data_IF_231249661443
#
_entry.id   IF_231249661443
#
_cell.length_a   1.000
_cell.length_b   1.000
_cell.length_c   1.000
_cell.angle_alpha   90.00
_cell.angle_beta   90.00
_cell.angle_gamma   90.00
#
_symmetry.space_group_name_H-M   'P 1'
#
loop_
_entity.id
_entity.type
_entity.pdbx_description
1 polymer ?
#
# COMPACT_ATOMS: atom_id res chain seq x y z
N UNK A 1 -19.03 4.58 -3.98
CA UNK A 1 -17.99 4.19 -5.24
C UNK A 1 -16.66 4.59 -5.34
N UNK A 2 -16.21 4.82 -4.14
CA UNK A 2 -15.01 6.28 -4.08
C UNK A 2 -13.68 5.54 -5.56
N UNK A 3 -13.20 6.52 -6.02
CA UNK A 3 -12.59 6.82 -6.74
C UNK A 3 -11.72 5.94 -6.86
N UNK A 4 -11.24 5.30 -7.83
CA UNK A 4 -10.30 4.18 -7.62
C UNK A 4 -9.18 4.86 -7.88
N UNK A 5 -8.08 4.55 -6.71
CA UNK A 5 -6.74 4.00 -6.86
C UNK A 5 -5.96 4.59 -8.88
N UNK A 6 -5.91 5.65 -8.51
CA UNK A 6 -5.38 5.73 -10.15
C UNK A 6 -4.08 5.03 -10.33
N UNK A 7 -4.14 4.38 -12.04
CA UNK A 7 -3.32 3.55 -12.42
C UNK A 7 -1.31 4.22 -11.82
N UNK A 8 -1.28 5.07 -11.57
CA UNK A 8 -0.03 5.92 -11.76
C UNK A 8 0.57 5.45 -10.04
N UNK A 9 -0.34 5.96 -9.10
CA UNK A 9 -0.32 5.61 -7.50
C UNK A 9 -0.47 4.28 -7.65
N UNK A 10 -1.46 3.15 -8.23
CA UNK A 10 -1.08 1.44 -8.26
C UNK A 10 0.46 1.53 -8.36
N UNK A 11 1.14 1.75 -9.45
CA UNK A 11 2.70 1.23 -10.10
C UNK A 11 3.35 1.58 -9.44
N UNK A 12 3.34 3.17 -8.99
CA UNK A 12 4.20 3.34 -7.85
C UNK A 12 4.02 2.81 -6.19
N UNK A 13 3.30 2.65 -6.02
CA UNK A 13 3.11 1.17 -4.52
C UNK A 13 3.54 0.50 -4.96
N UNK A 14 3.38 -0.52 -6.04
CA UNK A 14 3.57 -2.13 -6.67
C UNK A 14 4.66 -1.76 -7.01
N UNK A 15 5.74 -0.97 -7.78
CA UNK A 15 7.51 -1.16 -7.37
C UNK A 15 7.87 -0.96 -5.95
N UNK A 16 7.43 -0.26 -5.23
CA UNK A 16 7.58 0.06 -3.72
C UNK A 16 7.38 -1.75 -3.16
N UNK A 17 6.49 -2.41 -3.47
CA UNK A 17 5.80 -3.91 -3.09
C UNK A 17 7.04 -4.66 -3.75
N UNK A 18 7.41 -4.90 -4.93
CA UNK A 18 8.09 -5.92 -5.66
C UNK A 18 9.73 -5.33 -5.34
N UNK A 19 10.18 -4.06 -4.74
CA UNK A 19 11.38 -3.61 -4.18
C UNK A 19 11.69 -4.28 -2.75
N UNK A 20 10.52 -4.19 -1.66
CA UNK A 20 10.72 -4.76 -0.21
C UNK A 20 10.49 -6.42 -0.70
N UNK A 21 9.88 -6.96 -1.59
CA UNK A 21 10.08 -8.43 -1.28
C UNK A 21 10.72 -9.35 -2.00
N UNK A 22 11.77 -8.49 -2.94
CA UNK A 22 12.80 -8.80 -4.03
C UNK A 22 11.78 -9.95 -5.04
N UNK A 23 10.72 -9.52 -5.15
CA UNK A 23 9.37 -10.62 -5.99
C UNK A 23 9.47 -9.23 -7.20
N UNK A 24 9.79 -9.78 -8.42
CA UNK A 24 8.81 -8.75 -9.52
C UNK A 24 7.68 -9.00 -10.02
N UNK A 25 7.02 -10.31 -9.42
CA UNK A 25 5.74 -10.74 -9.63
C UNK A 25 4.69 -10.33 -8.72
N UNK A 26 5.34 -9.42 -7.67
CA UNK A 26 4.43 -9.44 -6.27
C UNK A 26 3.57 -8.53 -6.74
N UNK A 27 1.92 -9.34 -6.15
CA UNK A 27 0.98 -7.93 -5.88
C UNK A 27 0.34 -8.29 -4.36
N UNK A 28 -0.23 -6.59 -4.23
CA UNK A 28 -1.12 -6.91 -3.15
C UNK A 28 -2.33 -7.04 -2.83
N UNK A 29 -2.42 -7.50 -1.68
CA UNK A 29 -3.74 -8.47 -1.57
C UNK A 29 -4.62 -7.39 -1.29
N UNK A 30 -6.24 -7.87 -1.13
CA UNK A 30 -6.91 -7.45 -0.70
C UNK A 30 -6.72 -6.49 0.31
N UNK A 31 -7.26 -5.04 -0.31
CA UNK A 31 -7.26 -3.77 0.82
C UNK A 31 -5.91 -3.13 0.80
N UNK A 32 -4.99 -3.88 0.81
CA UNK A 32 -3.59 -3.62 1.03
C UNK A 32 -3.61 -1.52 0.30
N UNK A 33 -3.84 -1.85 -1.06
CA UNK A 33 -3.25 -0.65 -2.12
C UNK A 33 -4.50 0.19 -1.41
N UNK A 34 -5.29 0.00 -1.17
CA UNK A 34 -6.27 1.21 -0.84
C UNK A 34 -5.99 1.66 0.33
N UNK A 35 -5.67 0.98 1.52
CA UNK A 35 -5.05 1.51 2.72
C UNK A 35 -4.38 2.02 2.78
N UNK A 36 -2.99 2.02 1.87
CA UNK A 36 -2.02 2.46 1.68
C UNK A 36 -2.34 4.09 0.77
N UNK A 37 -2.81 3.92 -0.09
CA UNK A 37 -3.74 5.08 -0.44
C UNK A 37 -4.72 6.09 0.27
N UNK A 38 -5.61 5.47 1.10
CA UNK A 38 -6.14 6.68 2.10
C UNK A 38 -5.31 7.33 3.24
N UNK A 39 -3.89 6.66 3.66
CA UNK A 39 -2.87 7.29 4.29
C UNK A 39 -1.81 7.77 3.44
N UNK A 40 -1.47 7.87 2.57
CA UNK A 40 -0.54 8.80 1.75
C UNK A 40 -1.65 9.96 1.08
N UNK A 41 -2.56 9.89 -0.01
CA UNK A 41 -3.18 10.96 -0.42
C UNK A 41 -4.06 11.39 0.18
N UNK A 42 -4.90 10.79 1.28
CA UNK A 42 -5.96 11.31 1.95
C UNK A 42 -5.50 11.32 3.38
N UNK A 43 -4.56 11.31 3.28
CA UNK A 43 -3.33 11.64 5.23
C UNK A 43 -4.39 11.36 6.28
N UNK A 44 -5.64 10.36 6.02
CA UNK A 44 -6.56 9.68 6.78
C UNK A 44 -5.39 8.89 8.11
N UNK A 45 -5.86 8.80 9.18
CA UNK A 45 -5.73 8.28 10.48
C UNK A 45 -6.60 7.04 10.18
N UNK A 46 -6.00 5.39 9.66
CA UNK A 46 -6.34 3.81 9.79
C UNK A 46 -5.84 3.21 10.96
N UNK A 47 -6.83 2.60 11.64
CA UNK A 47 -6.70 1.35 12.26
C UNK A 47 -7.04 0.18 11.56
N UNK A 48 -5.84 -0.72 11.25
CA UNK A 48 -6.05 -2.04 10.67
C UNK A 48 -5.51 -3.26 11.50
N UNK A 49 -6.96 -3.97 11.31
CA UNK A 49 -6.67 -4.81 12.38
C UNK A 49 -6.87 -5.76 11.39
N UNK A 50 -6.16 -6.96 11.33
CA UNK A 50 -5.85 -8.21 10.56
C UNK A 50 -5.28 -9.46 11.22
N UNK A 51 -4.98 -10.58 10.69
CA UNK A 51 -4.43 -11.71 11.31
C UNK A 51 -2.73 -11.33 11.34
N UNK A 52 -1.76 -12.39 12.01
CA UNK A 52 -0.21 -12.48 11.42
C UNK A 52 -0.27 -12.91 9.98
N UNK A 53 0.75 -12.50 9.42
CA UNK A 53 0.85 -12.84 7.74
C UNK A 53 0.15 -12.27 6.90
N UNK A 54 -0.66 -11.47 7.56
CA UNK A 54 -1.83 -10.76 6.37
C UNK A 54 -0.80 -9.71 5.36
N UNK A 55 0.28 -8.99 6.15
CA UNK A 55 0.80 -8.11 5.46
C UNK A 55 1.25 -6.71 5.57
N UNK A 56 0.37 -6.76 7.23
CA UNK A 56 0.55 -4.83 7.81
C UNK A 56 1.58 -4.02 7.62
N UNK A 57 2.98 -5.33 7.81
CA UNK A 57 4.40 -4.61 7.93
C UNK A 57 4.47 -3.66 6.40
N UNK A 58 4.19 -3.93 5.40
CA UNK A 58 4.41 -4.24 3.86
C UNK A 58 3.27 -2.74 3.49
N UNK A 59 2.26 -2.76 4.12
CA UNK A 59 1.14 -1.29 4.02
C UNK A 59 2.26 -0.15 5.08
N UNK A 60 2.69 -0.39 6.06
CA UNK A 60 3.65 0.53 6.74
C UNK A 60 4.73 0.69 6.16
N UNK A 61 5.83 0.12 5.49
CA UNK A 61 6.85 0.92 5.00
C UNK A 61 6.39 1.34 3.79
N UNK A 62 5.96 0.43 2.84
CA UNK A 62 5.18 1.21 1.60
C UNK A 62 4.59 3.08 1.71
N UNK A 63 3.59 3.07 2.80
CA UNK A 63 2.91 4.33 3.13
C UNK A 63 3.99 5.00 3.46
N UNK A 64 5.01 4.55 4.66
CA UNK A 64 5.82 5.59 5.01
C UNK A 64 6.91 5.90 4.30
N UNK A 65 7.17 4.80 3.24
CA UNK A 65 8.20 5.49 1.91
C UNK A 65 7.85 6.66 1.15
N UNK A 66 6.52 6.29 0.36
CA UNK A 66 5.52 7.42 -0.27
C UNK A 66 5.21 8.42 0.61
N UNK A 67 4.95 8.56 1.55
CA UNK A 67 5.29 10.29 2.25
C UNK A 67 6.03 10.90 2.54
N UNK A 68 7.16 10.11 2.27
CA UNK A 68 8.86 11.13 2.06
C UNK A 68 9.49 10.86 0.83
N UNK A 69 8.94 10.81 -0.16
CA UNK A 69 9.14 11.12 -1.70
C UNK A 69 8.57 12.29 -1.86
#
# INVERSE_FOLDING_TARGET
MDGLVDDFFRDEALGHLQRLTGNPSAEFRDQQLEVIHRLVENRQRVLLVQRTGWGKSAVYFIATRMLRD
#
